data_IF_260760134496
#
_entry.id   IF_260760134496
#
_cell.length_a   1.000
_cell.length_b   1.000
_cell.length_c   1.000
_cell.angle_alpha   90.00
_cell.angle_beta   90.00
_cell.angle_gamma   90.00
#
_symmetry.space_group_name_H-M   'P 1'
#
loop_
_entity.id
_entity.type
_entity.pdbx_description
1 polymer ?
#
# COMPACT_ATOMS: atom_id res chain seq x y z
N UNK A 1 -32.38 22.16 -44.85
CA UNK A 1 -30.78 21.56 -45.55
C UNK A 1 -29.74 22.34 -44.51
N UNK A 2 -29.39 21.51 -43.52
CA UNK A 2 -28.25 22.71 -42.36
C UNK A 2 -27.60 21.12 -41.60
N UNK A 3 -27.18 20.35 -42.38
CA UNK A 3 -26.34 18.95 -41.29
C UNK A 3 -25.05 19.27 -41.82
N UNK A 4 -24.27 19.93 -40.66
CA UNK A 4 -22.75 19.40 -40.85
C UNK A 4 -22.04 20.25 -39.45
N UNK A 5 -21.04 19.26 -38.86
CA UNK A 5 -20.36 20.59 -37.59
C UNK A 5 -21.30 19.86 -36.02
N UNK A 6 -20.95 18.20 -36.24
CA UNK A 6 -21.26 17.43 -34.65
C UNK A 6 -20.32 16.05 -35.01
N UNK A 7 -19.18 15.98 -35.08
CA UNK A 7 -18.14 14.99 -34.64
C UNK A 7 -16.33 15.91 -34.55
N UNK A 8 -16.28 16.40 -34.60
CA UNK A 8 -15.06 17.11 -34.14
C UNK A 8 -14.23 17.21 -32.36
N UNK A 9 -15.15 17.37 -31.86
CA UNK A 9 -14.76 18.09 -30.42
C UNK A 9 -14.73 16.63 -29.31
N UNK A 10 -14.39 15.13 -29.90
CA UNK A 10 -14.89 14.44 -28.78
C UNK A 10 -13.14 13.91 -28.03
N UNK A 11 -12.11 14.19 -29.81
CA UNK A 11 -10.97 13.49 -29.69
C UNK A 11 -9.55 14.13 -29.15
N UNK A 12 -9.85 14.82 -28.17
CA UNK A 12 -9.08 15.82 -27.55
C UNK A 12 -8.98 15.86 -25.74
N UNK A 13 -9.70 14.75 -25.51
CA UNK A 13 -9.74 14.58 -23.98
C UNK A 13 -9.17 13.10 -23.43
N UNK A 14 -8.98 12.72 -24.30
CA UNK A 14 -7.91 11.41 -23.96
C UNK A 14 -6.72 11.84 -23.78
N UNK A 15 -5.65 12.48 -24.39
CA UNK A 15 -4.12 12.73 -24.50
C UNK A 15 -3.74 13.20 -23.21
N UNK A 16 -4.61 13.37 -21.70
CA UNK A 16 -4.38 14.74 -20.73
C UNK A 16 -3.96 13.31 -19.70
N UNK A 17 -3.74 12.19 -19.59
CA UNK A 17 -3.34 11.48 -18.55
C UNK A 17 -2.12 10.78 -18.41
N UNK A 18 -1.19 11.34 -19.39
CA UNK A 18 0.09 11.15 -19.59
C UNK A 18 0.69 12.18 -18.80
N UNK A 19 -0.02 12.64 -17.73
CA UNK A 19 1.06 12.67 -16.53
C UNK A 19 1.84 11.93 -16.60
N UNK A 20 3.42 12.52 -16.66
CA UNK A 20 4.64 11.54 -16.13
C UNK A 20 4.67 11.46 -15.00
N UNK A 21 4.32 9.74 -14.55
CA UNK A 21 3.47 9.51 -13.38
C UNK A 21 5.60 9.46 -12.65
N UNK A 22 5.99 10.81 -12.28
CA UNK A 22 7.10 10.28 -11.42
C UNK A 22 6.34 9.43 -10.00
N UNK A 23 5.69 9.23 -9.87
CA UNK A 23 5.06 8.45 -7.98
C UNK A 23 5.51 7.45 -7.86
N UNK A 24 5.62 6.29 -9.34
CA UNK A 24 6.71 4.80 -9.42
C UNK A 24 7.62 5.08 -10.19
N UNK A 25 8.63 4.13 -9.51
CA UNK A 25 10.15 4.03 -10.55
C UNK A 25 9.97 3.30 -11.63
N UNK A 26 11.70 2.94 -11.71
CA UNK A 26 11.59 2.30 -13.63
C UNK A 26 11.59 0.99 -12.99
N UNK A 27 10.94 0.24 -12.25
CA UNK A 27 10.05 -1.10 -11.86
C UNK A 27 8.91 -0.92 -12.03
N UNK A 28 8.03 -0.10 -12.32
CA UNK A 28 6.91 0.38 -11.35
C UNK A 28 6.22 0.09 -10.49
N UNK A 29 7.29 0.44 -9.62
CA UNK A 29 6.96 0.59 -8.20
C UNK A 29 6.67 2.14 -7.18
N UNK A 30 5.65 2.06 -6.71
CA UNK A 30 5.34 3.11 -5.88
C UNK A 30 6.32 4.16 -4.91
N UNK A 31 6.95 5.25 -5.34
CA UNK A 31 7.94 5.99 -4.21
C UNK A 31 6.91 6.22 -3.35
N UNK A 32 7.30 5.11 -2.33
CA UNK A 32 6.05 5.86 -1.13
C UNK A 32 7.07 5.89 0.09
N UNK A 33 6.75 6.38 1.50
CA UNK A 33 7.73 5.93 2.65
C UNK A 33 6.39 4.13 3.08
N UNK A 34 7.77 3.57 3.56
CA UNK A 34 6.94 1.78 3.79
C UNK A 34 6.69 2.01 5.18
N UNK A 35 7.55 2.87 6.10
CA UNK A 35 7.23 3.02 7.59
C UNK A 35 6.03 3.40 7.57
N UNK A 36 5.49 4.06 7.03
CA UNK A 36 3.53 4.36 7.29
C UNK A 36 3.30 4.72 8.78
N UNK A 37 1.66 4.45 9.03
CA UNK A 37 1.30 4.53 10.66
C UNK A 37 1.36 3.08 10.61
N UNK A 38 0.91 3.05 12.18
CA UNK A 38 0.68 2.17 12.71
C UNK A 38 -1.02 2.00 13.03
N UNK A 39 -1.93 1.69 12.96
CA UNK A 39 -3.24 1.62 12.91
C UNK A 39 -3.67 0.25 14.02
N UNK A 40 -4.19 0.70 15.54
CA UNK A 40 -4.45 -0.25 15.57
C UNK A 40 -6.30 -0.54 16.09
N UNK A 41 -6.62 -1.56 15.23
CA UNK A 41 -7.78 -2.25 15.25
C UNK A 41 -8.68 -3.10 16.33
N UNK A 42 -9.67 -2.99 16.88
CA UNK A 42 -10.48 -4.35 17.85
C UNK A 42 -9.94 -5.58 17.01
N UNK A 43 -9.23 -6.50 17.98
CA UNK A 43 -9.65 -7.61 17.54
C UNK A 43 -10.70 -7.87 17.22
N UNK A 44 -11.32 -9.36 16.91
CA UNK A 44 -12.52 -9.94 16.72
C UNK A 44 -12.30 -10.65 18.19
N UNK A 45 -13.44 -10.36 18.80
CA UNK A 45 -13.92 -11.30 20.07
C UNK A 45 -13.78 -12.59 20.04
N UNK A 46 -12.81 -13.47 20.97
CA UNK A 46 -12.87 -14.83 20.37
C UNK A 46 -14.66 -15.62 20.50
N UNK A 47 -15.03 -16.63 20.24
CA UNK A 47 -16.23 -17.28 20.03
C UNK A 47 -17.01 -17.93 21.79
N UNK A 48 -15.24 -18.35 22.11
CA UNK A 48 -15.29 -18.57 23.59
C UNK A 48 -15.17 -17.75 24.43
N UNK A 49 -15.38 -17.90 25.27
CA UNK A 49 -15.34 -16.48 26.57
C UNK A 49 -13.99 -17.10 27.84
N UNK A 50 -13.55 -18.30 27.64
CA UNK A 50 -12.55 -19.17 28.34
C UNK A 50 -11.08 -18.54 27.62
N UNK A 51 -11.35 -18.04 26.04
CA UNK A 51 -10.15 -18.14 25.50
C UNK A 51 -10.01 -16.15 25.03
N UNK A 52 -11.01 -15.40 26.03
CA UNK A 52 -10.58 -14.21 26.02
C UNK A 52 -9.58 -13.20 26.70
N UNK A 53 -9.13 -13.73 27.39
CA UNK A 53 -7.49 -13.20 27.43
C UNK A 53 -5.95 -13.71 27.16
N UNK A 54 -6.92 -14.84 26.19
CA UNK A 54 -5.76 -15.77 25.50
C UNK A 54 -5.03 -14.94 24.19
N UNK A 55 -6.30 -14.01 23.40
CA UNK A 55 -5.88 -13.45 22.42
C UNK A 55 -5.75 -11.56 23.03
N UNK A 56 -4.73 -10.91 21.86
CA UNK A 56 -4.46 -9.79 21.93
C UNK A 56 -5.98 -8.88 21.83
N UNK A 57 -6.42 -8.18 22.37
CA UNK A 57 -7.55 -6.71 22.29
C UNK A 57 -7.19 -6.18 20.91
N UNK A 58 -6.02 -5.91 20.91
CA UNK A 58 -6.07 -5.09 19.52
C UNK A 58 -4.83 -5.88 18.45
N UNK A 59 -5.25 -5.70 17.00
CA UNK A 59 -4.60 -5.97 15.94
C UNK A 59 -3.81 -4.65 15.56
N UNK A 60 -2.44 -5.14 15.65
CA UNK A 60 -1.98 -3.58 15.25
C UNK A 60 -1.27 -3.94 13.50
N UNK A 61 -1.99 -2.88 12.74
CA UNK A 61 -1.42 -3.01 11.50
C UNK A 61 -0.52 -1.42 10.92
N UNK A 62 0.27 -2.32 9.55
CA UNK A 62 1.19 -1.41 9.27
C UNK A 62 0.49 -0.55 8.21
N UNK A 63 -0.09 0.67 7.90
CA UNK A 63 -0.97 1.14 7.06
C UNK A 63 0.47 2.03 6.52
N UNK A 64 0.36 2.32 5.08
CA UNK A 64 1.17 3.19 4.06
C UNK A 64 0.01 3.97 2.76
N UNK A 65 0.57 4.68 2.62
CA UNK A 65 -0.04 6.08 1.43
C UNK A 65 0.82 6.11 0.73
N UNK A 66 0.06 5.26 -0.52
CA UNK A 66 0.16 5.13 -1.94
C UNK A 66 -0.82 6.30 -2.67
N UNK A 67 -0.11 7.30 -3.54
CA UNK A 67 -1.27 8.16 -4.10
C UNK A 67 -2.72 8.80 -3.70
N UNK A 68 -2.41 8.66 -2.11
CA UNK A 68 -3.02 9.21 -1.63
C UNK A 68 -4.01 8.39 -0.75
N UNK A 69 -4.20 7.29 -1.19
CA UNK A 69 -5.01 5.89 -0.80
C UNK A 69 -4.10 5.41 0.42
N UNK A 70 -4.52 4.96 1.37
CA UNK A 70 -4.12 4.24 2.48
C UNK A 70 -4.39 2.90 2.59
N UNK A 71 -2.95 1.89 2.36
CA UNK A 71 -3.33 0.00 2.09
C UNK A 71 -2.50 -0.32 3.58
N UNK A 72 -2.45 -1.71 3.53
CA UNK A 72 -1.55 -2.66 4.61
C UNK A 72 -0.20 -2.61 3.61
N UNK A 73 0.93 -2.75 4.74
CA UNK A 73 2.24 -3.31 3.94
C UNK A 73 2.02 -4.31 3.19
N UNK A 74 1.69 -5.41 3.83
CA UNK A 74 1.53 -6.30 3.14
C UNK A 74 0.58 -5.99 1.90
N UNK A 75 -0.50 -5.82 1.69
CA UNK A 75 -1.25 -5.80 0.54
C UNK A 75 -0.24 -4.95 -0.48
N UNK A 76 0.55 -3.57 -0.04
CA UNK A 76 1.12 -3.24 -1.19
C UNK A 76 2.66 -4.36 -1.50
N UNK A 77 2.58 -5.07 -1.05
CA UNK A 77 4.01 -6.41 -1.14
C UNK A 77 3.30 -6.59 -2.09
N UNK A 78 2.06 -7.29 -2.12
CA UNK A 78 1.33 -8.37 -3.25
C UNK A 78 1.27 -7.88 -3.92
N UNK A 79 0.90 -6.03 -4.20
CA UNK A 79 0.18 -5.86 -5.30
C UNK A 79 1.62 -5.31 -6.44
N UNK A 80 2.60 -4.56 -5.74
CA UNK A 80 3.33 -3.22 -6.07
C UNK A 80 5.17 -4.45 -6.90
N UNK A 81 5.06 -5.69 -5.74
CA UNK A 81 6.57 -6.26 -5.32
C UNK A 81 6.94 -7.59 -6.37
N UNK A 82 5.88 -8.06 -6.68
CA UNK A 82 5.79 -9.04 -6.95
C UNK A 82 7.00 -9.74 -8.01
N UNK A 83 8.00 -10.22 -7.64
CA UNK A 83 8.94 -10.41 -9.20
C UNK A 83 10.08 -9.29 -8.66
N UNK A 84 10.21 -8.34 -8.13
CA UNK A 84 10.87 -7.10 -7.87
C UNK A 84 11.71 -7.53 -6.67
N UNK A 85 12.01 -8.32 -6.06
CA UNK A 85 12.57 -8.51 -4.98
C UNK A 85 14.25 -7.77 -4.79
N UNK A 86 14.55 -7.13 -5.66
CA UNK A 86 15.72 -6.73 -6.04
C UNK A 86 15.86 -5.00 -6.16
N UNK A 87 14.62 -4.48 -6.27
CA UNK A 87 13.90 -2.80 -6.44
C UNK A 87 14.04 -2.77 -4.38
N UNK A 88 14.61 -1.02 -4.20
CA UNK A 88 15.03 -0.77 -2.93
C UNK A 88 13.68 -0.82 -2.31
N UNK A 89 12.63 0.00 -2.77
CA UNK A 89 11.46 -0.36 -1.62
C UNK A 89 10.83 -1.36 -0.96
N UNK A 90 10.73 -2.37 -2.44
CA UNK A 90 10.17 -4.00 -2.07
C UNK A 90 10.90 -4.73 -1.19
N UNK A 91 12.85 -4.53 -1.71
CA UNK A 91 13.50 -5.47 -0.37
C UNK A 91 13.32 -4.79 0.83
N UNK A 92 13.22 -3.82 0.76
CA UNK A 92 12.60 -2.92 2.26
C UNK A 92 11.36 -3.72 3.00
N UNK A 93 10.66 -3.18 2.01
CA UNK A 93 8.68 -3.12 2.82
C UNK A 93 8.95 -4.85 2.66
N UNK A 94 9.54 -6.49 2.11
CA UNK A 94 9.65 -7.18 2.51
C UNK A 94 10.27 -7.41 3.94
N UNK A 95 11.23 -6.87 4.15
CA UNK A 95 12.05 -6.97 5.58
C UNK A 95 11.29 -6.30 6.83
N UNK A 96 10.52 -4.99 6.35
CA UNK A 96 9.63 -4.81 7.28
C UNK A 96 8.14 -5.25 7.83
N UNK A 97 7.99 -6.13 6.42
CA UNK A 97 7.05 -7.43 7.02
C UNK A 97 7.06 -8.01 7.14
N UNK A 98 8.35 -8.71 7.33
CA UNK A 98 8.99 -10.06 8.21
C UNK A 98 9.05 -9.65 9.48
N UNK A 99 9.19 -8.70 9.87
CA UNK A 99 9.69 -8.11 11.44
C UNK A 99 7.93 -7.68 12.15
N UNK A 100 6.87 -6.93 11.35
CA UNK A 100 5.67 -7.29 11.15
C UNK A 100 4.99 -8.36 11.83
N UNK A 101 5.25 -9.41 11.72
CA UNK A 101 4.73 -10.37 11.28
C UNK A 101 5.66 -11.43 12.54
N UNK A 102 6.86 -11.49 12.59
CA UNK A 102 7.51 -11.87 13.34
C UNK A 102 7.31 -11.61 15.20
N UNK A 103 7.34 -10.12 15.33
CA UNK A 103 6.82 -9.29 16.27
C UNK A 103 5.90 -8.58 16.68
N UNK A 104 4.84 -8.35 15.32
CA UNK A 104 4.10 -7.34 15.70
C UNK A 104 4.34 -5.98 15.30
N UNK A 105 3.84 -5.01 14.46
CA UNK A 105 4.26 -3.39 13.82
C UNK A 105 5.01 -3.18 14.85
N UNK A 106 5.74 -2.28 15.16
CA UNK A 106 6.83 -1.25 15.68
C UNK A 106 7.01 0.39 15.07
N UNK A 107 7.06 1.22 16.05
CA UNK A 107 7.56 2.45 15.34
C UNK A 107 9.01 2.60 15.32
N UNK A 108 9.86 1.47 16.28
CA UNK A 108 11.29 1.93 15.74
C UNK A 108 11.56 0.34 15.31
N UNK A 109 12.31 0.61 14.25
CA UNK A 109 12.42 -0.16 12.68
C UNK A 109 14.51 -0.39 13.32
N UNK A 110 15.02 -1.11 13.02
CA UNK A 110 16.47 -1.32 12.78
C UNK A 110 16.58 -0.06 11.57
N UNK A 111 17.85 0.18 11.68
CA UNK A 111 18.62 1.00 10.97
C UNK A 111 18.97 0.60 9.91
N UNK A 112 19.01 1.09 8.63
CA UNK A 112 19.23 1.11 7.29
C UNK A 112 17.62 -0.53 6.38
N UNK A 113 16.52 0.22 7.03
CA UNK A 113 15.21 -0.49 6.93
C UNK A 113 15.06 0.86 6.42
#
# INVERSE_FOLDING_TARGET
MNMKIRLITILLLALSLAACDSSVDKDGVPKVDIHGEIVETPAPKPKAAWLANAFPKVIRTRIITVQDKKMPLQEFILTYCQGKSQNETCSRAMKIANLDLNGGPRKDLPKGL
#
